data_IF_484471078525
#
_entry.id   IF_484471078525
#
_cell.length_a   1.000
_cell.length_b   1.000
_cell.length_c   1.000
_cell.angle_alpha   90.00
_cell.angle_beta   90.00
_cell.angle_gamma   90.00
#
_symmetry.space_group_name_H-M   'P 1'
#
loop_
_entity.id
_entity.type
_entity.pdbx_description
1 polymer ?
#
# COMPACT_ATOMS: atom_id res chain seq x y z
N UNK A 1 9.56 7.46 -24.87
CA UNK A 1 8.14 6.78 -24.40
C UNK A 1 8.50 6.03 -22.94
N UNK A 2 7.64 6.59 -21.64
CA UNK A 2 8.10 5.69 -20.75
C UNK A 2 7.02 5.21 -20.21
N UNK A 3 7.98 4.15 -20.53
CA UNK A 3 7.25 2.38 -19.56
C UNK A 3 6.72 2.26 -17.98
N UNK A 4 5.60 3.09 -18.11
CA UNK A 4 4.43 2.82 -16.50
C UNK A 4 4.75 1.58 -16.05
N UNK A 5 4.94 0.53 -16.80
CA UNK A 5 4.22 -1.14 -16.83
C UNK A 5 5.99 -1.59 -16.51
N UNK A 6 6.84 -0.77 -16.01
CA UNK A 6 8.03 -2.01 -15.91
C UNK A 6 7.59 -2.92 -14.66
N UNK A 7 7.28 -3.91 -14.73
CA UNK A 7 7.27 -4.75 -13.69
C UNK A 7 8.20 -5.88 -13.42
N UNK A 8 9.30 -5.76 -14.10
CA UNK A 8 10.33 -6.20 -13.66
C UNK A 8 11.03 -6.71 -12.20
N UNK A 9 10.90 -8.05 -11.68
CA UNK A 9 10.84 -8.09 -10.20
C UNK A 9 11.97 -7.79 -9.94
N UNK A 10 13.20 -7.83 -10.95
CA UNK A 10 14.61 -7.34 -10.31
C UNK A 10 14.46 -5.77 -9.85
N UNK A 11 14.11 -4.92 -10.65
CA UNK A 11 13.24 -3.93 -10.31
C UNK A 11 13.12 -3.28 -8.48
N UNK A 12 11.98 -3.63 -8.29
CA UNK A 12 11.78 -3.80 -7.20
C UNK A 12 12.45 -4.69 -6.06
N UNK A 13 12.91 -5.62 -6.31
CA UNK A 13 13.79 -5.99 -5.16
C UNK A 13 14.69 -5.33 -5.27
N UNK A 14 15.70 -4.96 -6.19
CA UNK A 14 16.64 -3.72 -6.12
C UNK A 14 16.41 -2.65 -5.37
N UNK A 15 15.01 -2.38 -4.99
CA UNK A 15 14.50 -1.02 -4.74
C UNK A 15 14.58 -1.51 -3.06
N UNK A 16 13.58 -2.82 -3.02
CA UNK A 16 13.42 -3.16 -1.10
C UNK A 16 15.07 -3.37 -0.50
N UNK A 17 15.99 -3.58 -1.28
CA UNK A 17 17.68 -4.21 -0.68
C UNK A 17 17.23 -2.50 -0.38
N UNK A 18 17.98 -1.62 -1.07
CA UNK A 18 18.42 -0.20 -0.51
C UNK A 18 16.98 0.21 0.25
N UNK A 19 16.21 0.43 0.31
CA UNK A 19 15.58 0.83 1.26
C UNK A 19 15.82 0.09 2.84
N UNK A 20 15.87 -1.35 3.00
CA UNK A 20 16.76 -2.07 3.78
C UNK A 20 17.64 -1.28 4.20
N UNK A 21 18.94 -0.72 3.67
CA UNK A 21 20.04 -0.28 3.67
C UNK A 21 19.99 0.59 4.80
N UNK A 22 19.24 1.49 4.09
CA UNK A 22 18.85 3.09 4.42
C UNK A 22 17.95 3.22 5.84
N UNK A 23 17.00 1.87 6.14
CA UNK A 23 16.17 1.99 7.24
C UNK A 23 17.48 1.65 8.10
N UNK A 24 18.42 0.53 7.70
CA UNK A 24 19.01 -0.16 8.91
C UNK A 24 20.18 1.11 9.42
N UNK A 25 20.58 1.59 8.34
CA UNK A 25 21.89 2.61 8.52
C UNK A 25 21.01 3.89 9.15
N UNK A 26 19.67 4.75 9.33
CA UNK A 26 19.42 5.47 9.59
C UNK A 26 19.11 5.15 11.48
N UNK A 27 19.11 4.19 12.21
CA UNK A 27 18.84 3.89 13.44
C UNK A 27 20.23 2.60 14.14
N UNK A 28 21.46 3.36 14.72
CA UNK A 28 21.87 2.59 15.44
C UNK A 28 21.39 1.27 15.82
N UNK A 29 21.35 0.10 16.00
CA UNK A 29 21.05 -0.96 16.78
C UNK A 29 19.37 -1.42 16.36
N UNK A 30 19.12 -0.52 15.15
CA UNK A 30 17.79 -1.00 14.76
C UNK A 30 18.03 -2.36 13.29
N UNK A 31 17.27 -3.02 13.32
CA UNK A 31 17.21 -3.77 12.09
C UNK A 31 15.71 -3.85 11.21
N UNK A 32 16.29 -3.67 9.61
CA UNK A 32 15.19 -4.24 9.13
C UNK A 32 15.64 -5.29 8.00
N UNK A 33 14.35 -5.84 7.41
CA UNK A 33 13.95 -6.65 6.72
C UNK A 33 12.86 -6.59 5.77
N UNK A 34 12.78 -8.02 5.20
CA UNK A 34 11.67 -8.11 3.79
C UNK A 34 10.84 -8.90 5.05
N UNK A 35 9.20 -8.49 4.32
CA UNK A 35 8.18 -9.25 5.16
C UNK A 35 7.86 -10.08 3.55
N UNK A 36 6.54 -10.63 4.19
CA UNK A 36 5.13 -11.15 2.93
C UNK A 36 6.06 -11.85 1.63
N UNK A 37 5.27 -11.92 0.59
CA UNK A 37 6.05 -12.45 -0.40
C UNK A 37 7.18 -12.56 -0.71
N UNK A 38 7.88 -11.26 -0.62
CA UNK A 38 9.23 -11.09 -0.92
C UNK A 38 9.88 -12.12 0.03
N UNK A 39 9.95 -11.75 1.38
CA UNK A 39 10.55 -12.94 2.01
C UNK A 39 10.66 -14.15 1.70
N UNK A 40 9.30 -14.86 1.62
CA UNK A 40 9.32 -16.13 1.46
C UNK A 40 9.61 -16.60 0.01
N UNK A 41 9.64 -15.74 -0.91
CA UNK A 41 10.34 -16.04 -2.37
C UNK A 41 8.84 -16.73 -3.16
N UNK A 42 8.08 -15.79 -2.76
CA UNK A 42 6.63 -16.30 -3.35
C UNK A 42 5.88 -15.09 -4.35
N UNK A 43 6.57 -14.44 -4.22
CA UNK A 43 6.19 -12.91 -4.91
C UNK A 43 6.68 -13.04 -6.48
N UNK A 44 4.89 -12.43 -7.06
CA UNK A 44 5.23 -12.45 -8.52
C UNK A 44 5.06 -10.71 -8.98
N UNK A 45 5.00 -10.50 -9.76
CA UNK A 45 5.50 -8.95 -10.56
C UNK A 45 4.27 -7.97 -10.17
N UNK A 46 3.42 -8.35 -9.64
CA UNK A 46 2.37 -7.65 -8.86
C UNK A 46 2.61 -7.37 -7.52
N UNK A 47 3.57 -7.99 -6.41
CA UNK A 47 3.37 -7.97 -5.60
C UNK A 47 3.88 -7.04 -4.66
N UNK A 48 3.24 -6.42 -3.94
CA UNK A 48 3.94 -4.96 -3.00
C UNK A 48 5.27 -4.94 -2.51
N UNK A 49 6.09 -4.28 -1.52
CA UNK A 49 6.81 -4.27 -0.72
C UNK A 49 6.37 -4.23 0.25
N UNK A 50 7.20 -5.29 1.08
CA UNK A 50 6.55 -5.16 2.79
C UNK A 50 7.87 -5.54 3.20
N UNK A 51 8.01 -4.30 4.69
CA UNK A 51 9.43 -4.49 5.21
C UNK A 51 8.60 -4.28 6.85
N UNK A 52 9.79 -4.89 7.36
CA UNK A 52 10.01 -4.86 8.95
C UNK A 52 11.10 -4.05 9.09
N UNK A 53 10.98 -2.94 10.24
CA UNK A 53 12.19 -2.08 10.85
C UNK A 53 11.87 -2.01 12.46
N UNK A 54 12.23 -3.23 12.81
CA UNK A 54 12.90 -3.27 14.81
C UNK A 54 13.61 -2.22 15.26
N UNK A 55 13.43 -1.28 15.99
CA UNK A 55 14.45 -0.21 16.35
C UNK A 55 13.99 -0.27 17.74
N UNK A 56 15.29 0.08 18.77
CA UNK A 56 15.21 0.50 19.67
C UNK A 56 13.89 0.93 20.58
N UNK A 57 13.35 0.65 21.78
CA UNK A 57 12.34 1.71 22.47
C UNK A 57 12.74 3.07 22.61
N UNK A 58 13.86 3.64 23.01
CA UNK A 58 13.88 4.60 23.22
C UNK A 58 14.34 5.59 21.97
N UNK A 59 14.28 4.94 20.46
CA UNK A 59 14.64 5.49 19.37
C UNK A 59 13.10 5.55 18.56
N UNK A 60 12.01 4.96 18.64
CA UNK A 60 10.43 4.55 18.38
C UNK A 60 10.14 5.72 17.96
N UNK A 61 9.95 6.49 18.13
CA UNK A 61 9.12 7.74 18.44
C UNK A 61 9.53 8.72 16.77
N UNK A 62 11.03 8.78 17.35
CA UNK A 62 12.19 9.69 16.87
C UNK A 62 11.96 8.90 15.19
N UNK A 63 12.01 7.55 14.55
CA UNK A 63 12.23 6.56 14.02
C UNK A 63 11.23 6.57 12.95
N UNK A 64 9.53 6.64 13.54
CA UNK A 64 8.46 6.47 13.14
C UNK A 64 8.70 8.25 12.65
N UNK A 65 8.72 8.65 13.31
CA UNK A 65 8.25 10.21 12.44
C UNK A 65 9.76 10.47 11.59
N UNK A 66 10.82 10.10 11.31
CA UNK A 66 11.99 10.30 10.64
C UNK A 66 11.60 9.43 9.31
N UNK A 67 10.94 8.08 9.40
CA UNK A 67 10.59 7.24 8.64
C UNK A 67 10.13 8.05 6.47
N UNK A 68 9.42 8.71 6.49
CA UNK A 68 9.43 9.27 5.44
C UNK A 68 10.83 9.96 4.94
N UNK A 69 11.66 10.72 5.54
CA UNK A 69 12.33 11.27 5.04
C UNK A 69 13.63 10.29 4.74
N UNK A 70 13.60 9.25 5.20
CA UNK A 70 14.33 8.38 5.64
C UNK A 70 14.26 7.88 4.18
N UNK A 71 13.01 7.52 3.74
CA UNK A 71 12.84 6.87 2.35
C UNK A 71 12.90 7.58 0.83
N UNK A 72 12.25 8.53 1.36
CA UNK A 72 12.62 9.93 0.56
C UNK A 72 14.10 10.08 0.01
N UNK A 73 15.48 9.89 0.75
CA UNK A 73 16.75 8.89 -0.04
C UNK A 73 16.85 8.42 -0.69
N UNK A 74 16.29 7.73 -0.79
CA UNK A 74 16.41 6.13 -1.64
C UNK A 74 15.54 6.72 -3.54
N UNK A 75 14.05 7.00 -2.74
CA UNK A 75 13.61 7.29 -3.57
C UNK A 75 12.53 8.18 -3.89
N UNK A 76 11.76 9.31 -4.61
CA UNK A 76 10.92 9.96 -3.97
C UNK A 76 9.65 9.60 -3.60
N UNK A 77 9.54 9.93 -2.47
CA UNK A 77 7.48 9.38 -1.97
C UNK A 77 6.66 10.67 -2.36
N UNK A 78 6.05 9.76 -3.02
CA UNK A 78 4.69 10.02 -3.54
C UNK A 78 3.56 10.51 -2.94
N UNK A 79 3.49 9.47 -1.82
CA UNK A 79 2.12 9.33 -0.60
C UNK A 79 3.05 8.77 0.51
N UNK A 80 2.66 9.07 1.64
CA UNK A 80 2.57 8.57 2.72
C UNK A 80 1.48 8.82 3.73
N UNK A 81 0.98 7.15 4.21
CA UNK A 81 -0.07 7.25 5.26
C UNK A 81 0.35 6.32 6.95
N UNK A 82 -0.40 6.68 7.71
CA UNK A 82 -0.08 6.03 8.45
C UNK A 82 -1.64 5.16 8.85
N UNK A 83 -1.43 3.41 8.95
CA UNK A 83 -2.62 2.94 9.53
C UNK A 83 -3.17 3.40 10.40
N UNK A 84 -4.86 3.59 10.53
CA UNK A 84 -5.66 4.09 11.48
C UNK A 84 -5.83 3.94 12.84
N UNK A 85 -5.46 2.21 12.61
CA UNK A 85 -5.31 1.48 13.79
C UNK A 85 -3.94 1.78 14.85
N UNK A 86 -3.09 1.53 14.15
CA UNK A 86 -1.69 1.98 14.65
C UNK A 86 -1.01 3.29 14.77
N UNK A 87 -1.69 4.48 14.58
CA UNK A 87 -1.12 5.78 13.77
C UNK A 87 -0.70 6.73 15.22
N UNK A 88 -1.06 6.04 16.54
CA UNK A 88 -0.76 7.07 17.87
C UNK A 88 -0.04 5.67 18.64
N UNK A 89 0.13 4.29 18.83
CA UNK A 89 0.75 3.59 19.32
C UNK A 89 2.05 3.76 19.92
N UNK A 90 2.45 3.18 21.19
CA UNK A 90 4.06 4.03 21.17
C UNK A 90 4.69 2.30 20.90
N UNK A 91 4.36 1.16 20.66
CA UNK A 91 5.00 0.12 20.17
C UNK A 91 5.18 -0.07 18.67
N UNK A 92 4.36 0.39 18.00
CA UNK A 92 4.31 0.14 16.41
C UNK A 92 3.19 1.03 15.83
N UNK A 93 4.05 1.27 14.21
CA UNK A 93 3.59 2.57 13.69
C UNK A 93 3.28 1.23 12.01
N UNK A 94 2.47 0.94 11.20
CA UNK A 94 1.88 0.45 9.84
C UNK A 94 2.25 1.81 9.17
N UNK A 95 3.30 2.23 7.91
CA UNK A 95 2.92 3.03 7.21
C UNK A 95 2.82 2.27 5.65
N UNK A 96 1.86 3.19 4.86
CA UNK A 96 1.88 2.87 3.45
C UNK A 96 2.70 3.93 2.49
N UNK A 97 3.53 3.58 1.72
CA UNK A 97 4.64 4.77 0.83
C UNK A 97 4.25 4.33 -0.56
N UNK A 98 3.25 5.03 -1.14
CA UNK A 98 3.70 5.46 -2.62
C UNK A 98 5.11 5.67 -3.07
N UNK A 99 5.85 5.38 -3.79
CA UNK A 99 6.94 5.97 -4.57
C UNK A 99 6.74 6.97 -5.93
N UNK A 100 6.72 8.03 -6.66
CA UNK A 100 6.76 8.30 -7.61
C UNK A 100 7.72 7.86 -8.76
N UNK A 101 6.87 7.63 -9.95
CA UNK A 101 7.46 6.89 -11.06
C UNK A 101 7.38 5.11 -10.75
N UNK A 102 6.85 4.75 -9.83
CA UNK A 102 7.12 3.58 -9.87
C UNK A 102 5.13 2.77 -9.79
N UNK A 103 5.32 1.59 -10.73
CA UNK A 103 3.93 1.11 -10.55
C UNK A 103 3.40 1.05 -9.43
N UNK A 104 1.85 1.36 -9.75
CA UNK A 104 0.89 1.17 -8.59
C UNK A 104 0.55 -0.35 -7.64
N UNK A 105 1.48 -1.08 -8.37
CA UNK A 105 1.32 -2.41 -7.48
C UNK A 105 2.37 -2.58 -6.54
N UNK A 106 3.35 -2.05 -6.57
CA UNK A 106 4.62 -1.87 -5.94
C UNK A 106 4.45 -0.81 -4.73
N UNK A 107 3.65 -0.57 -4.01
CA UNK A 107 3.32 0.79 -2.68
C UNK A 107 4.45 -0.64 -1.69
N UNK A 108 5.04 -0.11 -0.94
CA UNK A 108 5.74 -0.29 0.29
C UNK A 108 4.28 -0.34 1.65
N UNK A 109 4.73 -1.35 2.53
CA UNK A 109 4.01 -1.55 3.26
C UNK A 109 4.97 -1.63 4.71
N UNK A 110 5.40 -0.62 5.61
CA UNK A 110 6.50 -0.31 6.30
C UNK A 110 6.16 -0.50 7.96
N UNK A 111 6.28 -1.71 7.97
CA UNK A 111 6.32 -1.89 9.72
C UNK A 111 7.42 -1.58 10.43
N UNK A 112 7.02 -0.64 11.13
CA UNK A 112 7.77 0.27 12.33
C UNK A 112 7.43 -0.71 14.00
N UNK A 113 8.54 -1.56 14.49
CA UNK A 113 8.49 -1.67 15.95
C UNK A 113 9.25 -1.72 16.55
N UNK A 114 8.71 -0.94 17.96
CA UNK A 114 9.86 -1.05 18.87
C UNK A 114 10.24 -2.40 19.30
N UNK A 115 11.45 -2.16 20.10
CA UNK A 115 11.97 -3.82 20.22
C UNK A 115 11.10 -4.53 21.58
N UNK A 116 10.93 -3.79 22.30
CA UNK A 116 9.60 -4.56 23.02
C UNK A 116 8.33 -4.73 22.87
N UNK A 117 7.94 -3.96 21.57
CA UNK A 117 6.77 -5.12 21.09
C UNK A 117 7.35 -5.94 19.94
N UNK A 118 8.07 -6.31 19.46
CA UNK A 118 8.35 -6.98 18.31
C UNK A 118 8.45 -8.39 18.32
N UNK A 119 7.66 -8.83 17.15
CA UNK A 119 7.10 -9.73 17.43
C UNK A 119 5.59 -10.08 18.57
N UNK A 120 5.27 -9.53 18.52
CA UNK A 120 3.79 -9.23 19.29
C UNK A 120 2.91 -8.41 18.00
N UNK A 121 2.03 -9.50 17.70
CA UNK A 121 1.18 -8.96 16.33
C UNK A 121 0.33 -8.18 16.37
N UNK A 122 -0.72 -8.73 18.24
CA UNK A 122 -1.83 -8.10 18.72
C UNK A 122 -1.77 -7.12 19.53
N UNK A 123 -0.09 -6.41 19.79
CA UNK A 123 0.18 -5.16 20.19
C UNK A 123 -0.71 -3.95 19.82
N UNK A 124 -1.02 -3.79 20.76
CA UNK A 124 -2.61 -2.44 20.56
C UNK A 124 -3.49 -2.75 19.81
N UNK A 125 -3.98 -4.05 20.04
CA UNK A 125 -4.99 -4.66 19.21
C UNK A 125 -6.55 -4.21 20.03
N UNK A 126 -6.23 -3.91 21.20
CA UNK A 126 -7.67 -3.11 21.88
C UNK A 126 -7.52 -2.00 22.40
N UNK A 127 -6.53 -0.88 22.29
CA UNK A 127 -5.79 0.25 22.81
C UNK A 127 -6.35 1.42 22.13
N UNK A 128 -7.72 1.82 22.70
CA UNK A 128 -7.86 3.07 21.44
C UNK A 128 -7.11 4.11 21.57
N UNK A 129 -6.05 4.60 22.24
CA UNK A 129 -5.41 5.11 22.60
C UNK A 129 -4.14 5.62 20.72
N UNK A 130 -4.09 3.99 20.79
CA UNK A 130 -3.66 3.76 19.62
C UNK A 130 -3.44 4.19 18.45
N UNK A 131 -4.94 4.42 18.03
CA UNK A 131 -5.80 4.50 16.94
C UNK A 131 -5.98 6.31 16.28
N UNK A 132 -5.67 6.82 15.45
CA UNK A 132 -6.06 7.87 15.27
C UNK A 132 -6.77 8.33 13.89
N UNK A 133 -7.05 9.49 13.54
CA UNK A 133 -8.64 9.95 12.81
C UNK A 133 -7.95 10.05 11.41
N UNK A 134 -6.56 10.64 10.89
CA UNK A 134 -5.95 11.08 9.75
C UNK A 134 -6.22 9.69 8.83
N UNK A 135 -6.93 9.22 8.06
CA UNK A 135 -7.33 8.58 7.39
C UNK A 135 -8.29 8.67 5.89
N UNK A 136 -7.85 8.17 4.64
CA UNK A 136 -8.91 9.01 3.77
C UNK A 136 -9.62 7.63 3.13
N UNK A 137 -10.92 7.98 3.59
CA UNK A 137 -11.62 6.34 2.18
C UNK A 137 -11.67 6.51 1.18
N UNK A 138 -11.25 7.38 0.77
CA UNK A 138 -11.03 7.38 -1.04
C UNK A 138 -9.50 6.74 -1.05
N UNK A 139 -8.46 7.18 -0.74
CA UNK A 139 -7.31 6.67 -1.57
C UNK A 139 -7.15 5.27 -0.60
N UNK A 140 -8.00 4.60 0.91
CA UNK A 140 -8.55 3.12 0.93
C UNK A 140 -9.03 2.55 -0.12
N UNK A 141 -10.34 3.50 -0.73
CA UNK A 141 -10.95 2.42 -1.98
C UNK A 141 -10.07 2.07 -2.88
N UNK A 142 -9.15 3.37 -3.65
CA UNK A 142 -8.28 3.34 -4.42
C UNK A 142 -7.26 2.16 -4.19
N UNK A 143 -6.59 2.01 -3.11
CA UNK A 143 -5.91 0.45 -3.03
C UNK A 143 -6.68 -0.64 -2.96
N UNK A 144 -8.15 -0.54 -2.63
CA UNK A 144 -8.74 -1.95 -2.82
C UNK A 144 -9.00 -2.04 -4.45
N UNK A 145 -9.02 -1.22 -5.17
CA UNK A 145 -9.09 -0.65 -6.33
C UNK A 145 -7.90 -1.99 -7.23
N UNK A 146 -6.64 -1.13 -6.83
CA UNK A 146 -5.31 -1.74 -7.30
C UNK A 146 -5.28 -2.94 -6.76
N UNK A 147 -5.65 -3.40 -5.71
CA UNK A 147 -5.76 -5.13 -5.07
C UNK A 147 -6.57 -5.92 -6.00
N UNK A 148 -7.93 -5.23 -6.26
CA UNK A 148 -9.08 -6.20 -7.26
C UNK A 148 -8.38 -6.21 -8.75
N UNK A 149 -7.60 -5.10 -9.55
CA UNK A 149 -6.61 -5.74 -10.83
C UNK A 149 -5.64 -6.31 -10.13
N UNK A 150 -4.67 -6.57 -9.33
CA UNK A 150 -3.86 -7.63 -8.80
C UNK A 150 -5.13 -9.34 -8.33
N UNK A 151 -6.20 -9.29 -7.83
CA UNK A 151 -6.44 -10.28 -8.30
C UNK A 151 -7.17 -10.57 -9.31
N UNK A 152 -7.57 -9.59 -10.21
CA UNK A 152 -7.95 -10.32 -11.48
C UNK A 152 -7.14 -10.65 -12.55
N UNK A 153 -5.69 -10.21 -12.81
CA UNK A 153 -4.70 -10.56 -12.70
C UNK A 153 -4.05 -11.88 -12.79
N UNK A 154 -4.43 -12.95 -10.89
CA UNK A 154 -4.34 -13.61 -10.72
C UNK A 154 -5.54 -14.72 -10.98
N UNK A 155 -6.39 -14.44 -11.77
CA UNK A 155 -7.48 -15.66 -11.75
C UNK A 155 -8.48 -15.76 -10.76
N UNK A 156 -8.68 -14.35 -10.14
CA UNK A 156 -9.32 -14.92 -8.60
C UNK A 156 -10.21 -13.73 -8.84
N UNK A 157 -11.39 -13.93 -9.46
CA UNK A 157 -12.74 -13.05 -9.56
C UNK A 157 -13.34 -12.68 -8.51
N UNK A 158 -13.60 -13.68 -7.13
CA UNK A 158 -13.92 -13.93 -6.55
C UNK A 158 -13.46 -12.56 -4.82
N UNK A 159 -12.82 -12.94 -5.27
CA UNK A 159 -11.54 -11.98 -4.31
C UNK A 159 -11.24 -10.73 -4.75
N UNK A 160 -11.37 -10.70 -6.39
CA UNK A 160 -11.59 -8.77 -6.91
C UNK A 160 -13.05 -8.24 -6.25
N UNK A 161 -14.18 -9.35 -6.95
CA UNK A 161 -15.56 -9.20 -6.68
C UNK A 161 -15.84 -8.32 -5.36
N UNK A 162 -14.72 -8.94 -3.92
CA UNK A 162 -15.04 -8.59 -2.71
C UNK A 162 -14.27 -7.21 -2.26
N UNK A 163 -13.24 -7.34 -2.71
CA UNK A 163 -11.83 -5.96 -2.93
C UNK A 163 -12.91 -4.57 -3.49
N UNK A 164 -13.43 -4.76 -4.87
CA UNK A 164 -14.36 -4.10 -5.17
C UNK A 164 -15.70 -3.26 -4.16
N UNK A 165 -16.62 -4.10 -3.66
CA UNK A 165 -17.36 -4.00 -3.10
C UNK A 165 -17.42 -3.39 -1.68
N UNK A 166 -15.85 -3.52 -1.07
CA UNK A 166 -15.30 -2.95 0.16
C UNK A 166 -15.24 -1.78 -0.37
N UNK A 167 -14.33 -1.47 -1.14
CA UNK A 167 -13.84 -0.07 -1.76
C UNK A 167 -15.10 0.62 -2.13
N UNK A 168 -16.13 0.35 -2.69
CA UNK A 168 -17.59 1.37 -3.24
C UNK A 168 -18.15 1.36 -1.88
N UNK A 169 -18.61 0.40 -0.54
CA UNK A 169 -18.80 0.95 0.66
C UNK A 169 -18.07 2.29 1.38
N UNK A 170 -16.59 1.90 1.15
CA UNK A 170 -15.97 3.21 1.81
C UNK A 170 -15.88 4.19 1.45
N UNK A 171 -16.23 4.16 0.50
CA UNK A 171 -16.67 5.63 -0.19
C UNK A 171 -18.20 6.00 -0.66
N UNK A 172 -19.19 5.16 0.15
CA UNK A 172 -20.87 5.42 -0.12
C UNK A 172 -21.16 4.96 -1.35
N UNK A 173 -20.44 4.41 -1.85
CA UNK A 173 -21.07 4.40 -3.59
C UNK A 173 -21.79 3.12 -3.55
N UNK A 174 -22.93 3.43 -4.68
CA UNK A 174 -23.84 2.50 -4.60
C UNK A 174 -23.48 1.08 -5.42
N UNK A 175 -24.29 0.01 -5.34
CA UNK A 175 -24.04 -0.87 -6.80
C UNK A 175 -23.47 -1.75 -6.85
N UNK A 176 -23.70 -2.94 -7.96
CA UNK A 176 -23.26 -4.41 -7.13
C UNK A 176 -21.95 -4.31 -8.30
N UNK A 177 -20.92 -5.21 -8.09
CA UNK A 177 -19.91 -5.29 -8.95
C UNK A 177 -20.30 -6.36 -10.18
N UNK A 178 -20.11 -5.65 -11.45
CA UNK A 178 -20.52 -6.60 -13.07
C UNK A 178 -20.00 -7.38 -13.17
N UNK A 179 -18.61 -7.30 -12.52
CA UNK A 179 -17.63 -8.42 -13.22
C UNK A 179 -16.98 -7.77 -14.13
N UNK A 180 -17.55 -6.95 -14.84
CA UNK A 180 -16.92 -5.96 -16.07
C UNK A 180 -15.74 -4.94 -15.30
N UNK A 181 -14.59 -5.85 -15.31
CA UNK A 181 -13.53 -5.21 -14.50
C UNK A 181 -13.34 -3.95 -14.75
N UNK A 182 -12.85 -3.18 -15.72
CA UNK A 182 -12.23 -2.18 -15.87
C UNK A 182 -13.30 -1.13 -15.64
N UNK A 183 -14.63 -1.07 -15.95
CA UNK A 183 -15.62 -0.26 -15.69
C UNK A 183 -15.86 -0.35 -14.51
N UNK A 184 -15.71 -1.57 -13.37
CA UNK A 184 -16.35 -1.37 -11.98
C UNK A 184 -15.24 -0.53 -11.59
N UNK A 185 -13.92 -0.66 -11.53
CA UNK A 185 -12.80 -0.24 -11.37
C UNK A 185 -12.98 1.11 -11.58
N UNK A 186 -13.03 1.60 -12.60
CA UNK A 186 -12.83 2.94 -13.10
C UNK A 186 -14.31 3.87 -12.37
N UNK A 187 -15.55 2.82 -12.24
CA UNK A 187 -16.56 3.62 -11.03
C UNK A 187 -16.27 3.78 -9.78
N UNK A 188 -15.51 3.12 -9.26
CA UNK A 188 -14.92 2.95 -7.99
C UNK A 188 -13.96 4.00 -8.02
N UNK A 189 -13.00 4.40 -8.61
CA UNK A 189 -12.20 5.32 -9.07
C UNK A 189 -12.74 6.82 -8.99
N UNK A 190 -13.99 7.11 -9.97
CA UNK A 190 -14.46 8.34 -9.93
C UNK A 190 -15.16 8.28 -8.75
N UNK A 191 -15.81 7.55 -8.08
CA UNK A 191 -16.59 8.01 -6.84
C UNK A 191 -15.48 8.10 -5.60
N UNK A 192 -14.62 7.73 -5.65
CA UNK A 192 -13.40 8.17 -4.36
C UNK A 192 -12.95 9.69 -4.74
N UNK A 193 -12.53 9.94 -6.17
CA UNK A 193 -12.14 10.95 -6.79
C UNK A 193 -13.59 12.28 -6.30
N UNK A 194 -14.51 11.64 -6.18
CA UNK A 194 -15.96 12.79 -5.84
C UNK A 194 -15.90 12.77 -4.47
N UNK A 195 -15.56 11.72 -3.94
CA UNK A 195 -15.62 11.94 -1.93
C UNK A 195 -14.55 13.04 -1.45
N UNK A 196 -13.29 13.02 -2.41
CA UNK A 196 -11.74 13.31 -2.16
C UNK A 196 -11.28 14.07 -3.27
N UNK A 197 -11.51 14.98 -3.76
CA UNK A 197 -10.71 15.91 -5.06
C UNK A 197 -9.91 15.60 -5.46
N UNK A 198 -8.46 15.51 -4.15
CA UNK A 198 -7.36 15.57 -4.14
C UNK A 198 -6.88 14.20 -4.37
N UNK A 199 -7.36 13.35 -4.56
CA UNK A 199 -7.01 11.94 -4.45
C UNK A 199 -7.20 11.82 -6.47
N UNK A 200 -7.84 12.62 -7.31
CA UNK A 200 -8.14 12.61 -8.44
C UNK A 200 -6.95 12.18 -8.98
N UNK A 201 -5.18 12.54 -9.08
CA UNK A 201 -4.70 12.11 -9.79
C UNK A 201 -4.08 10.70 -9.41
N UNK A 202 -4.86 9.69 -7.90
CA UNK A 202 -4.20 8.48 -7.95
C UNK A 202 -5.28 7.36 -8.63
N UNK A 203 -6.98 7.95 -8.56
CA UNK A 203 -8.34 7.88 -9.31
C UNK A 203 -7.85 7.59 -10.98
N UNK A 204 -7.57 8.93 -11.42
CA UNK A 204 -6.97 8.25 -12.67
C UNK A 204 -5.42 7.46 -13.82
N UNK A 205 -4.66 7.29 -12.41
CA UNK A 205 -3.58 6.25 -12.24
C UNK A 205 -4.43 5.07 -12.34
N UNK A 206 -5.39 4.82 -11.61
CA UNK A 206 -5.67 3.36 -11.39
C UNK A 206 -6.78 3.09 -12.36
N UNK A 207 -7.51 3.97 -12.75
CA UNK A 207 -8.22 4.11 -14.47
C UNK A 207 -7.31 3.27 -15.66
N UNK A 208 -6.23 4.14 -15.36
CA UNK A 208 -5.57 3.73 -16.87
C UNK A 208 -4.79 2.42 -16.33
N UNK A 209 -4.32 2.07 -15.61
CA UNK A 209 -3.61 0.86 -14.73
C UNK A 209 -5.06 -0.47 -14.92
N UNK A 210 -6.30 -0.24 -14.85
CA UNK A 210 -7.46 -0.86 -15.30
C UNK A 210 -7.70 -1.32 -16.94
N UNK A 211 -7.62 -0.12 -17.22
CA UNK A 211 -7.30 -0.06 -18.88
C UNK A 211 -6.40 -0.90 -19.82
N UNK A 212 -5.49 -0.81 -18.86
CA UNK A 212 -3.96 -1.45 -19.60
C UNK A 212 -4.23 -2.69 -19.57
N UNK A 213 -4.46 -3.33 -18.24
CA UNK A 213 -4.25 -4.49 -18.08
C UNK A 213 -4.96 -5.20 -17.93
N UNK A 214 -6.37 -5.09 -17.89
CA UNK A 214 -7.64 -5.95 -17.76
C UNK A 214 -7.86 -6.28 -18.56
N UNK A 215 -8.94 -7.35 -19.34
CA UNK A 215 -9.44 -7.54 -20.59
C UNK A 215 -11.14 -7.18 -20.25
N UNK A 216 -10.96 -6.51 -21.56
CA UNK A 216 -12.60 -5.88 -22.15
C UNK A 216 -13.37 -7.12 -22.22
N UNK A 217 -14.61 -7.03 -21.76
CA UNK A 217 -15.47 -8.32 -21.95
C UNK A 217 -15.58 -7.42 -23.68
N UNK A 218 -15.96 -8.70 -24.61
CA UNK A 218 -16.36 -8.10 -25.81
C UNK A 218 -17.96 -7.66 -25.64
N UNK A 219 -18.46 -6.40 -26.22
CA UNK A 219 -20.13 -6.21 -26.47
C UNK A 219 -20.75 -7.68 -27.17
N UNK A 220 -21.29 -7.71 -26.29
CA UNK A 220 -22.16 -8.72 -26.75
C UNK A 220 -23.55 -8.46 -27.63
#
# INVERSE_FOLDING_TARGET
MSSAMDLAPAIRNALAQRLIDALTAQCPGSRAGLRGSLARGTADAYSDIDLAWTVPDAEFDACAAGAGACLARVREVASLRSDPDLQRSRGRRLLFVAFRDLPLFWRLDLEISAESAAGDPDHDRGNPQARGDDWSPAASALANAVAAVKAVLRHQPDTARGLLERGLRRVGAPGAVSGRWPEDVARLARAAAGLEPEQRPLADRVVRLADELLPRHPAG
#
